data_IF_433392930072
#
_entry.id   IF_433392930072
#
_cell.length_a   1.000
_cell.length_b   1.000
_cell.length_c   1.000
_cell.angle_alpha   90.00
_cell.angle_beta   90.00
_cell.angle_gamma   90.00
#
_symmetry.space_group_name_H-M   'P 1'
#
loop_
_entity.id
_entity.type
_entity.pdbx_description
1 polymer ?
#
# COMPACT_ATOMS: atom_id res chain seq x y z
N UNK A 1 -1.39 -21.25 -9.71
CA UNK A 1 -1.85 -20.96 -8.35
C UNK A 1 -1.28 -19.57 -8.09
N UNK A 2 -0.04 -19.03 -7.92
CA UNK A 2 -0.20 -17.80 -7.28
C UNK A 2 -0.45 -16.21 -8.48
N UNK A 3 -1.07 -16.53 -9.63
CA UNK A 3 -1.65 -15.53 -10.52
C UNK A 3 -3.21 -15.63 -9.94
N UNK A 4 -4.13 -16.75 -9.42
CA UNK A 4 -5.46 -16.52 -8.46
C UNK A 4 -5.22 -16.09 -7.47
N UNK A 5 -4.38 -16.01 -6.86
CA UNK A 5 -3.68 -15.11 -5.27
C UNK A 5 -3.80 -13.92 -5.57
N UNK A 6 -2.75 -13.55 -6.37
CA UNK A 6 -2.92 -11.51 -6.79
C UNK A 6 -3.56 -11.41 -7.07
N UNK A 7 -4.95 -12.10 -8.26
CA UNK A 7 -6.22 -11.89 -8.81
C UNK A 7 -7.24 -11.75 -7.08
N UNK A 8 -6.96 -12.65 -6.42
CA UNK A 8 -8.15 -12.38 -5.48
C UNK A 8 -7.26 -10.97 -4.29
N UNK A 9 -6.25 -11.10 -3.76
CA UNK A 9 -5.88 -9.72 -3.58
C UNK A 9 -6.00 -8.26 -4.20
N UNK A 10 -5.89 -8.67 -5.12
CA UNK A 10 -6.00 -7.21 -6.16
C UNK A 10 -8.01 -7.01 -5.91
N UNK A 11 -8.44 -8.08 -5.78
CA UNK A 11 -9.95 -8.03 -6.07
C UNK A 11 -10.48 -7.43 -4.58
N UNK A 12 -9.95 -8.13 -3.38
CA UNK A 12 -9.95 -7.44 -2.01
C UNK A 12 -10.05 -5.95 -1.82
N UNK A 13 -8.35 -5.91 -2.23
CA UNK A 13 -8.34 -4.54 -2.61
C UNK A 13 -9.03 -3.42 -3.08
N UNK A 14 -9.83 -3.90 -3.78
CA UNK A 14 -10.18 -2.78 -4.48
C UNK A 14 -11.42 -2.45 -3.94
N UNK A 15 -12.26 -3.51 -3.74
CA UNK A 15 -13.49 -3.95 -2.75
C UNK A 15 -13.68 -3.20 -1.41
N UNK A 16 -12.18 -2.99 -0.78
CA UNK A 16 -11.61 -2.17 0.31
C UNK A 16 -11.66 -0.80 0.62
N UNK A 17 -10.92 -0.44 -0.60
CA UNK A 17 -10.82 0.99 -1.28
C UNK A 17 -12.04 1.60 -1.53
N UNK A 18 -13.25 0.74 -2.64
CA UNK A 18 -14.42 1.48 -2.58
C UNK A 18 -15.45 1.50 -1.28
N UNK A 19 -15.18 0.63 -0.36
CA UNK A 19 -15.73 0.72 0.74
C UNK A 19 -15.12 2.07 1.39
N UNK A 20 -14.04 2.39 1.39
CA UNK A 20 -13.06 3.57 2.12
C UNK A 20 -13.96 4.59 1.30
N UNK A 21 -13.79 4.53 0.27
CA UNK A 21 -14.64 5.82 -0.58
C UNK A 21 -15.60 5.87 -0.02
N UNK A 22 -16.75 5.03 0.28
CA UNK A 22 -18.00 5.50 0.33
C UNK A 22 -18.14 5.72 2.14
N UNK A 23 -17.18 5.62 2.84
CA UNK A 23 -17.10 5.74 4.28
C UNK A 23 -16.32 7.38 4.40
N UNK A 24 -15.93 8.01 3.66
CA UNK A 24 -14.93 8.89 3.61
C UNK A 24 -15.98 10.22 2.97
N UNK A 25 -17.13 9.76 2.19
CA UNK A 25 -18.00 10.15 1.86
C UNK A 25 -18.92 10.83 2.10
N UNK A 26 -19.63 9.52 3.60
CA UNK A 26 -20.60 9.56 4.29
C UNK A 26 -19.68 10.49 5.64
N UNK A 27 -18.84 10.35 6.03
CA UNK A 27 -17.94 11.17 7.10
C UNK A 27 -17.85 12.68 6.96
N UNK A 28 -17.36 13.00 5.14
CA UNK A 28 -17.61 14.04 4.85
C UNK A 28 -19.08 15.14 4.77
N UNK A 29 -20.05 14.25 4.59
CA UNK A 29 -20.98 14.71 4.56
C UNK A 29 -21.48 14.92 6.07
N UNK A 30 -21.63 14.23 6.89
CA UNK A 30 -21.65 14.27 8.57
C UNK A 30 -21.18 15.38 8.78
N UNK A 31 -19.86 15.76 8.57
CA UNK A 31 -19.10 17.13 9.14
C UNK A 31 -19.90 17.97 8.44
N UNK A 32 -19.86 18.30 6.87
CA UNK A 32 -20.82 19.21 6.79
C UNK A 32 -22.67 19.46 7.35
N UNK A 33 -22.99 18.25 7.69
CA UNK A 33 -24.24 18.76 8.56
C UNK A 33 -23.96 18.83 9.80
N UNK A 34 -23.28 18.62 10.48
CA UNK A 34 -23.31 19.07 12.32
C UNK A 34 -22.56 20.44 11.83
N UNK A 35 -21.55 20.95 11.19
CA UNK A 35 -21.03 21.71 10.71
C UNK A 35 -22.26 23.25 10.88
N UNK A 36 -22.91 23.00 10.03
CA UNK A 36 -24.24 23.66 9.75
C UNK A 36 -25.17 23.71 10.80
N UNK A 37 -24.90 22.80 11.77
CA UNK A 37 -25.94 23.01 12.45
C UNK A 37 -24.92 23.69 13.78
N UNK A 38 -23.86 24.13 13.91
CA UNK A 38 -23.18 25.20 14.67
C UNK A 38 -22.01 24.00 15.96
N UNK A 39 -21.69 22.70 15.57
CA UNK A 39 -21.47 21.60 16.21
C UNK A 39 -20.47 21.10 15.08
N UNK A 40 -18.92 21.21 14.92
CA UNK A 40 -17.64 20.69 14.60
C UNK A 40 -17.54 19.56 15.09
N UNK A 41 -17.81 18.64 14.89
CA UNK A 41 -16.99 17.32 15.01
C UNK A 41 -15.89 17.06 14.72
N UNK A 42 -14.69 17.50 15.30
CA UNK A 42 -12.93 17.17 14.95
C UNK A 42 -12.71 16.21 14.73
N UNK A 43 -13.21 14.78 15.02
CA UNK A 43 -12.87 13.71 15.28
C UNK A 43 -13.25 13.09 13.66
N UNK A 44 -13.68 13.55 13.14
CA UNK A 44 -14.36 13.11 11.58
C UNK A 44 -13.69 13.40 10.62
N UNK A 45 -13.07 14.83 10.77
CA UNK A 45 -12.15 15.20 9.44
C UNK A 45 -10.82 13.95 9.68
N UNK A 46 -10.52 14.45 10.95
CA UNK A 46 -8.93 13.45 11.34
C UNK A 46 -9.78 11.60 10.74
N UNK A 47 -10.62 11.04 11.10
CA UNK A 47 -10.95 9.84 10.96
C UNK A 47 -10.95 9.71 8.95
N UNK A 48 -11.61 10.79 8.69
CA UNK A 48 -11.79 10.45 6.93
C UNK A 48 -10.24 10.95 6.23
N UNK A 49 -9.62 11.72 7.05
CA UNK A 49 -8.06 11.53 6.41
C UNK A 49 -7.46 10.40 6.51
N UNK A 50 -7.55 9.58 7.44
CA UNK A 50 -7.24 8.31 7.93
C UNK A 50 -7.55 7.43 6.48
N UNK A 51 -8.90 7.31 6.36
CA UNK A 51 -9.62 6.67 5.84
C UNK A 51 -9.28 6.65 4.41
N UNK A 52 -8.56 7.82 3.63
CA UNK A 52 -8.53 8.71 2.78
C UNK A 52 -6.10 7.55 2.47
N UNK A 53 -5.91 7.84 3.95
CA UNK A 53 -4.84 7.57 3.44
C UNK A 53 -4.61 6.22 2.85
N UNK A 54 -5.48 5.07 4.07
CA UNK A 54 -6.17 3.69 3.83
C UNK A 54 -5.95 3.31 1.98
N UNK A 55 -7.46 3.98 1.87
CA UNK A 55 -7.75 3.61 0.18
C UNK A 55 -6.86 4.29 -0.64
N UNK A 56 -5.95 5.21 -0.47
CA UNK A 56 -4.71 5.76 -1.34
C UNK A 56 -3.80 4.60 -1.41
N UNK A 57 -3.06 3.79 -0.90
CA UNK A 57 -2.15 3.22 -0.53
C UNK A 57 -2.82 1.73 -1.12
N UNK A 58 -3.90 1.42 -0.40
CA UNK A 58 -4.64 0.18 -1.09
C UNK A 58 -4.88 -0.15 -2.32
N UNK A 59 -5.07 1.47 -3.04
CA UNK A 59 -5.30 1.53 -4.51
C UNK A 59 -4.68 1.65 -5.34
N UNK A 60 -3.92 2.28 -5.13
CA UNK A 60 -1.85 2.19 -5.51
C UNK A 60 -1.39 1.00 -5.59
N UNK A 61 -1.19 -0.18 -4.49
CA UNK A 61 -0.82 -1.19 -4.66
C UNK A 61 -1.96 -2.56 -6.20
N UNK A 62 -3.22 -1.95 -5.80
CA UNK A 62 -4.00 -2.68 -7.24
C UNK A 62 -3.39 -1.99 -8.03
N UNK A 63 -3.15 -1.14 -8.86
CA UNK A 63 -3.08 -0.58 -9.85
C UNK A 63 -1.49 -1.00 -10.19
N UNK A 64 -1.03 -0.85 -9.49
CA UNK A 64 0.73 -1.18 -9.86
C UNK A 64 0.94 -2.49 -10.46
N UNK A 65 0.09 -3.70 -9.46
CA UNK A 65 -0.17 -4.61 -10.21
C UNK A 65 -0.95 -4.89 -11.70
N UNK A 66 -2.19 -4.32 -12.18
CA UNK A 66 -2.32 -4.03 -13.78
C UNK A 66 -1.18 -3.62 -14.59
N UNK A 67 0.05 -3.57 -14.08
CA UNK A 67 1.53 -2.47 -15.03
C UNK A 67 0.83 -1.15 -15.83
N UNK A 68 -0.37 -0.16 -15.32
CA UNK A 68 -1.32 0.44 -16.10
C UNK A 68 -0.17 1.60 -15.65
N UNK A 69 0.30 1.80 -14.76
CA UNK A 69 1.58 2.86 -13.88
C UNK A 69 2.41 2.81 -15.38
N UNK A 70 1.71 3.61 -16.57
CA UNK A 70 2.43 4.99 -17.37
C UNK A 70 3.88 3.87 -17.44
N UNK A 71 3.86 2.66 -18.37
CA UNK A 71 4.72 1.84 -19.16
C UNK A 71 5.06 3.47 -20.28
N UNK A 72 5.67 3.58 -20.23
CA UNK A 72 6.12 5.08 -20.85
C UNK A 72 6.48 4.47 -22.63
N UNK A 73 4.74 4.53 -22.84
CA UNK A 73 4.51 3.43 -23.82
C UNK A 73 4.86 4.58 -25.06
N UNK A 74 5.37 5.63 -25.08
CA UNK A 74 5.29 6.58 -26.33
C UNK A 74 7.09 6.55 -26.38
N UNK A 75 7.59 6.09 -24.90
CA UNK A 75 9.26 5.68 -25.58
C UNK A 75 9.54 4.40 -25.26
N UNK A 76 8.40 3.36 -24.84
CA UNK A 76 9.14 2.20 -25.34
C UNK A 76 8.64 1.38 -26.75
N UNK A 77 7.56 1.93 -27.39
CA UNK A 77 7.61 1.83 -28.63
C UNK A 77 8.17 2.35 -29.68
N UNK A 78 9.07 3.52 -29.63
CA UNK A 78 10.42 3.74 -30.52
C UNK A 78 11.56 2.58 -30.36
N UNK A 79 11.49 2.00 -29.35
CA UNK A 79 12.93 0.82 -28.97
C UNK A 79 12.43 -0.36 -29.51
N UNK A 80 13.58 -0.70 -29.85
CA UNK A 80 13.81 -2.35 -29.97
C UNK A 80 13.70 -3.48 -28.74
N UNK A 81 13.08 -4.49 -29.04
CA UNK A 81 12.12 -5.37 -28.50
C UNK A 81 13.08 -6.13 -27.61
N UNK A 82 14.31 -6.23 -27.56
CA UNK A 82 15.36 -6.32 -26.51
C UNK A 82 15.79 -5.37 -25.71
N UNK A 83 15.34 -4.20 -25.96
CA UNK A 83 15.40 -2.82 -25.08
C UNK A 83 14.40 -2.77 -23.83
N UNK A 84 13.17 -2.71 -24.46
CA UNK A 84 12.06 -2.76 -24.28
C UNK A 84 11.46 -3.62 -23.10
N UNK A 85 12.57 -5.14 -23.29
CA UNK A 85 12.27 -6.24 -22.31
C UNK A 85 13.21 -5.87 -21.35
N UNK A 86 14.73 -5.78 -21.66
CA UNK A 86 15.14 -4.81 -20.33
C UNK A 86 14.69 -3.74 -19.30
N UNK A 87 14.25 -2.57 -20.05
CA UNK A 87 13.76 -1.79 -19.49
C UNK A 87 12.36 -2.33 -18.77
N UNK A 88 11.71 -2.79 -18.75
CA UNK A 88 10.60 -3.94 -18.26
C UNK A 88 11.39 -4.63 -17.11
N UNK A 89 11.92 -5.06 -17.03
CA UNK A 89 12.46 -6.08 -15.89
C UNK A 89 13.48 -5.35 -14.83
N UNK A 90 14.02 -4.13 -15.47
CA UNK A 90 15.07 -3.32 -14.39
C UNK A 90 13.68 -2.44 -13.62
N UNK A 91 12.27 -2.02 -14.28
CA UNK A 91 11.41 -1.57 -13.99
C UNK A 91 10.63 -2.64 -12.81
N UNK A 92 10.25 -3.54 -13.23
CA UNK A 92 10.18 -4.51 -11.72
C UNK A 92 10.85 -4.70 -10.91
N UNK A 93 12.29 -5.21 -11.16
CA UNK A 93 13.12 -5.14 -10.16
C UNK A 93 13.00 -3.79 -9.24
N UNK A 94 13.15 -2.67 -9.93
CA UNK A 94 13.04 -1.45 -9.05
C UNK A 94 11.78 -1.45 -8.29
N UNK A 95 10.70 -1.56 -8.43
CA UNK A 95 9.90 -1.69 -7.13
C UNK A 95 9.68 -2.90 -6.71
N UNK A 96 10.05 -4.02 -7.07
CA UNK A 96 10.31 -4.98 -5.82
C UNK A 96 11.41 -5.08 -5.06
N UNK A 97 12.50 -3.88 -5.43
CA UNK A 97 13.77 -3.44 -4.35
C UNK A 97 12.79 -2.46 -3.47
N UNK A 98 12.04 -1.57 -3.96
CA UNK A 98 11.41 -0.55 -3.47
C UNK A 98 10.06 -1.08 -2.21
N UNK A 99 9.74 -2.13 -2.70
CA UNK A 99 8.84 -3.10 -1.95
C UNK A 99 9.37 -3.33 -0.74
N UNK A 100 10.77 -3.98 -0.63
CA UNK A 100 11.90 -4.88 0.07
C UNK A 100 12.05 -3.91 1.09
N UNK A 101 12.78 -2.53 0.31
CA UNK A 101 12.95 -1.83 1.65
C UNK A 101 12.14 -1.56 2.43
N UNK A 102 10.97 -0.43 1.80
CA UNK A 102 10.38 0.01 2.29
C UNK A 102 9.49 -1.23 3.81
N UNK A 103 9.16 -2.40 3.48
CA UNK A 103 9.15 -3.50 4.12
C UNK A 103 10.30 -3.82 5.21
N UNK A 104 11.10 -3.92 5.07
CA UNK A 104 12.72 -3.83 6.48
C UNK A 104 12.20 -2.76 6.93
N UNK A 105 12.19 -1.38 6.51
CA UNK A 105 12.09 -0.51 7.38
C UNK A 105 10.93 -0.10 8.26
N UNK A 106 9.40 -0.62 7.96
CA UNK A 106 8.25 -0.78 8.22
C UNK A 106 8.57 -1.77 9.48
N UNK A 107 9.56 -2.63 9.16
CA UNK A 107 9.74 -4.18 10.52
C UNK A 107 10.64 -3.39 11.60
N UNK A 108 12.05 -2.61 10.92
CA UNK A 108 12.56 -1.62 11.73
C UNK A 108 11.82 -0.72 12.38
N UNK A 109 11.02 0.33 11.98
CA UNK A 109 10.22 0.93 12.80
C UNK A 109 8.68 0.50 13.50
N UNK A 110 8.45 -0.70 13.36
CA UNK A 110 7.53 -1.46 14.29
C UNK A 110 8.25 -2.19 15.27
N UNK A 111 9.66 -2.60 14.80
CA UNK A 111 10.30 -3.78 15.68
C UNK A 111 9.61 -4.81 17.03
N UNK A 112 9.11 -5.56 16.42
CA UNK A 112 8.00 -6.83 16.75
C UNK A 112 8.91 -7.11 17.96
N UNK A 113 9.94 -7.66 17.30
CA UNK A 113 10.44 -8.62 18.36
C UNK A 113 11.19 -7.66 19.61
N UNK A 114 11.45 -6.51 20.08
CA UNK A 114 11.54 -5.96 20.70
C UNK A 114 10.79 -5.42 21.72
N UNK A 115 9.09 -5.54 21.06
CA UNK A 115 8.12 -5.41 21.88
C UNK A 115 7.47 -7.12 22.40
N UNK A 116 7.74 -8.07 21.84
CA UNK A 116 7.57 -9.40 22.46
C UNK A 116 8.80 -9.56 23.75
N UNK A 117 9.77 -9.07 23.15
CA UNK A 117 11.09 -9.23 24.75
C UNK A 117 10.28 -7.93 25.85
N UNK A 118 10.00 -6.93 25.58
CA UNK A 118 8.91 -6.06 26.75
C UNK A 118 8.36 -6.87 27.31
N UNK A 119 7.28 -8.41 26.71
CA UNK A 119 6.19 -8.44 27.21
C UNK A 119 4.82 -8.15 27.08
N UNK A 120 5.00 -7.33 25.91
CA UNK A 120 3.88 -6.36 25.47
C UNK A 120 3.62 -5.36 25.79
N UNK A 121 4.14 -4.75 26.66
CA UNK A 121 4.46 -3.74 27.68
C UNK A 121 4.98 -2.69 26.66
N UNK A 122 3.97 -1.43 26.60
CA UNK A 122 4.58 -0.44 25.78
C UNK A 122 4.97 0.60 26.22
N UNK A 123 4.89 0.24 27.73
CA UNK A 123 5.95 1.61 28.66
C UNK A 123 7.34 1.03 29.03
N UNK A 124 7.29 -0.18 28.55
CA UNK A 124 8.90 -0.84 28.67
C UNK A 124 9.57 -0.32 27.70
N UNK A 125 8.99 -1.08 26.75
CA UNK A 125 8.86 -0.98 25.28
C UNK A 125 9.81 0.22 24.69
N UNK A 126 9.26 1.67 25.20
CA UNK A 126 9.30 2.91 24.91
C UNK A 126 10.85 3.52 25.35
N UNK A 127 10.51 2.35 26.78
CA UNK A 127 12.09 3.04 27.55
C UNK A 127 13.08 2.33 27.29
N UNK A 128 12.81 1.32 26.39
CA UNK A 128 14.25 0.61 25.93
C UNK A 128 14.61 0.82 24.57
N UNK A 129 13.94 1.04 24.15
CA UNK A 129 13.78 1.43 22.36
C UNK A 129 14.12 2.90 22.07
N UNK A 130 13.81 3.76 22.84
CA UNK A 130 13.08 5.04 22.23
C UNK A 130 12.47 5.18 21.31
N UNK A 131 11.61 4.16 21.09
CA UNK A 131 10.20 4.35 20.38
C UNK A 131 9.01 4.39 20.75
N UNK A 132 8.14 5.83 20.12
CA UNK A 132 7.14 6.27 20.64
C UNK A 132 5.62 5.26 20.10
N UNK A 133 6.17 4.28 19.21
CA UNK A 133 5.07 3.72 17.86
C UNK A 133 3.79 3.27 18.55
N UNK A 134 3.97 2.66 19.47
CA UNK A 134 2.66 1.89 20.22
C UNK A 134 2.13 2.84 21.29
N UNK A 135 2.80 3.80 21.73
CA UNK A 135 2.03 4.64 22.83
C UNK A 135 1.28 5.91 22.08
N UNK A 136 1.88 6.40 20.97
CA UNK A 136 1.03 8.09 20.94
C UNK A 136 -0.46 7.38 20.34
N UNK A 137 -1.44 8.38 20.93
CA UNK A 137 -2.85 8.30 20.32
C UNK A 137 -3.06 9.37 19.29
N UNK A 138 -3.96 8.98 18.49
CA UNK A 138 -4.06 10.21 17.36
C UNK A 138 -4.53 11.37 18.14
N UNK A 139 -5.22 13.10 17.71
CA UNK A 139 -4.91 13.91 18.46
C UNK A 139 -6.49 14.25 18.76
N UNK A 140 -7.96 13.72 18.07
CA UNK A 140 -8.97 13.84 18.43
C UNK A 140 -9.49 12.59 18.19
N UNK A 141 -9.07 11.61 17.56
CA UNK A 141 -10.14 10.02 17.74
C UNK A 141 -9.74 9.24 19.11
N UNK A 142 -8.52 9.68 19.89
CA UNK A 142 -8.31 9.05 21.02
C UNK A 142 -7.83 7.71 21.00
N UNK A 143 -7.77 6.77 19.32
CA UNK A 143 -7.12 5.76 19.43
C UNK A 143 -5.51 5.57 18.96
N UNK A 144 -5.21 4.57 19.45
CA UNK A 144 -3.31 4.72 19.03
C UNK A 144 -2.99 4.58 17.59
N UNK A 145 -1.98 5.28 16.95
CA UNK A 145 -1.44 5.75 15.93
C UNK A 145 -1.16 4.78 14.96
N UNK A 146 -0.80 3.73 15.98
CA UNK A 146 0.20 2.33 15.16
C UNK A 146 -1.13 2.21 14.50
N UNK A 147 -2.24 1.74 14.13
CA UNK A 147 -3.29 1.11 13.97
C UNK A 147 -3.30 1.97 12.63
N UNK A 148 -3.25 3.87 12.40
CA UNK A 148 -3.27 4.35 11.17
C UNK A 148 -2.18 3.70 10.55
N UNK A 149 -1.25 3.75 10.98
CA UNK A 149 0.21 3.38 10.62
C UNK A 149 0.45 1.80 9.34
N UNK A 150 -0.32 1.16 10.10
CA UNK A 150 -0.61 -0.59 9.63
C UNK A 150 -0.68 -0.58 8.07
N UNK A 151 -1.24 0.37 7.11
CA UNK A 151 -1.19 0.57 6.09
C UNK A 151 0.13 0.56 5.61
N UNK A 152 1.26 1.04 5.96
CA UNK A 152 2.56 0.48 5.33
C UNK A 152 3.42 -0.72 5.83
N UNK A 153 3.27 -1.28 6.45
CA UNK A 153 3.24 -2.88 6.51
C UNK A 153 2.94 -3.50 5.67
N UNK A 154 1.16 -3.46 5.45
CA UNK A 154 0.17 -4.06 4.87
C UNK A 154 0.64 -3.73 3.46
N UNK A 155 0.62 -2.34 2.87
CA UNK A 155 0.94 -2.18 1.69
C UNK A 155 2.42 -2.58 1.03
N UNK A 156 3.45 -2.64 1.94
CA UNK A 156 4.25 -2.85 1.22
C UNK A 156 4.77 -4.76 1.37
N UNK A 157 3.80 -5.05 2.15
CA UNK A 157 4.01 -6.96 1.42
C UNK A 157 2.66 -7.00 0.44
N UNK A 158 1.88 -6.24 0.04
CA UNK A 158 0.34 -6.63 -0.98
C UNK A 158 1.44 -6.44 -2.51
N UNK A 159 2.29 -4.81 -2.43
CA UNK A 159 3.12 -4.07 -3.52
C UNK A 159 4.35 -5.47 -3.53
N UNK A 160 5.19 -5.81 -2.39
CA UNK A 160 6.08 -6.71 -2.87
C UNK A 160 5.68 -8.21 -3.50
N UNK A 161 4.22 -8.77 -3.17
CA UNK A 161 3.64 -10.01 -4.13
C UNK A 161 3.05 -9.34 -5.42
N UNK A 162 2.70 -8.42 -5.49
CA UNK A 162 2.63 -7.75 -7.03
C UNK A 162 3.42 -7.62 -8.11
N UNK A 163 4.74 -6.99 -7.17
CA UNK A 163 6.15 -6.61 -8.14
C UNK A 163 6.87 -8.17 -8.69
N UNK A 164 6.91 -9.33 -7.36
CA UNK A 164 7.42 -10.47 -7.65
C UNK A 164 6.90 -11.21 -9.08
N UNK A 165 5.85 -10.97 -8.88
CA UNK A 165 4.74 -12.09 -9.73
C UNK A 165 4.99 -11.03 -11.24
N UNK A 166 5.04 -9.87 -11.16
CA UNK A 166 5.42 -8.88 -12.25
C UNK A 166 6.84 -9.44 -12.53
N UNK A 167 7.81 -9.75 -11.90
CA UNK A 167 9.05 -9.88 -12.39
C UNK A 167 9.08 -11.42 -13.02
N UNK A 168 8.65 -12.47 -12.28
CA UNK A 168 8.68 -13.65 -12.75
C UNK A 168 7.78 -13.70 -14.01
N UNK A 169 6.19 -12.97 -14.24
CA UNK A 169 6.13 -12.94 -15.44
C UNK A 169 7.18 -12.45 -16.82
N UNK A 170 7.82 -11.13 -16.48
CA UNK A 170 8.57 -10.35 -17.16
C UNK A 170 10.21 -12.04 -17.41
N UNK A 171 10.47 -12.97 -16.72
CA UNK A 171 11.32 -13.44 -16.87
C UNK A 171 11.15 -14.88 -17.68
N UNK A 172 9.59 -15.25 -17.44
CA UNK A 172 9.43 -16.57 -18.43
C UNK A 172 9.21 -16.38 -19.64
N UNK A 173 9.35 -14.86 -20.44
CA UNK A 173 8.85 -14.30 -21.63
C UNK A 173 7.25 -14.72 -21.88
N UNK A 174 6.46 -14.56 -20.98
CA UNK A 174 5.02 -14.97 -20.93
C UNK A 174 3.97 -13.90 -21.71
N UNK A 175 5.42 -12.55 -21.69
CA UNK A 175 4.68 -11.59 -22.72
C UNK A 175 4.64 -11.26 -24.12
N UNK A 176 5.36 -12.20 -24.47
CA UNK A 176 5.34 -12.06 -25.92
C UNK A 176 4.40 -12.81 -25.98
N UNK A 177 3.55 -13.84 -25.94
CA UNK A 177 2.74 -14.97 -25.95
C UNK A 177 0.99 -13.69 -26.25
N UNK A 178 1.43 -12.79 -25.30
CA UNK A 178 0.05 -12.34 -25.61
C UNK A 178 -0.29 -11.06 -26.41
N UNK A 179 0.97 -10.58 -27.28
CA UNK A 179 1.44 -9.68 -28.28
C UNK A 179 1.01 -9.80 -29.47
N UNK A 180 1.37 -11.66 -30.54
CA UNK A 180 0.80 -12.00 -31.02
C UNK A 180 1.98 -11.79 -32.50
N UNK A 181 3.06 -11.80 -32.09
CA UNK A 181 4.41 -11.30 -33.13
C UNK A 181 5.01 -12.73 -33.23
N UNK A 182 5.19 -13.61 -34.08
CA UNK A 182 5.83 -14.68 -34.70
C UNK A 182 7.20 -14.32 -34.59
N UNK A 183 8.05 -15.28 -34.70
CA UNK A 183 9.37 -15.13 -34.34
C UNK A 183 10.22 -14.77 -35.52
#
# INVERSE_FOLDING_TARGET
MLKRISDRVASAEMTVAALLAGAVTLLVLLNIVTRAMGQAIYWVDELAIYCMVWMTFISTSAVLKKRRGVSVTILTDLLPVALRRWLTVFSDVMILGFALILFVLCWRWYSPLALMQAGFDFQAFQSETFNFMYSENTNTLGIKKFWVWLVLPVFSLSLGIHALLNLLDSLSGSQQKMTGEPT
#
